data_IF_579028633442
#
_entry.id   IF_579028633442
#
_cell.length_a   1.000
_cell.length_b   1.000
_cell.length_c   1.000
_cell.angle_alpha   90.00
_cell.angle_beta   90.00
_cell.angle_gamma   90.00
#
_symmetry.space_group_name_H-M   'P 1'
#
loop_
_entity.id
_entity.type
_entity.pdbx_description
1 polymer ?
#
# COMPACT_ATOMS: atom_id res chain seq x y z
N UNK A 1 -34.10 -6.33 14.09
CA UNK A 1 -32.96 -5.49 12.71
C UNK A 1 -32.44 -5.43 13.39
N UNK A 2 -31.13 -6.26 13.84
CA UNK A 2 -29.69 -5.08 14.11
C UNK A 2 -28.68 -5.06 13.08
N UNK A 3 -29.05 -3.70 12.85
CA UNK A 3 -27.85 -3.45 11.74
C UNK A 3 -26.29 -2.67 12.51
N UNK A 4 -25.44 -4.59 12.37
CA UNK A 4 -24.15 -4.40 12.80
C UNK A 4 -23.65 -3.60 11.53
N UNK A 5 -23.27 -2.21 11.81
CA UNK A 5 -22.42 -1.45 11.14
C UNK A 5 -21.53 -1.86 10.91
N UNK A 6 -20.61 -2.87 10.34
CA UNK A 6 -19.31 -3.33 10.29
C UNK A 6 -18.34 -2.29 11.26
N UNK A 7 -17.36 -2.43 12.49
CA UNK A 7 -16.56 -1.88 12.81
C UNK A 7 -15.19 -2.08 11.46
N UNK A 8 -15.34 -0.75 11.36
CA UNK A 8 -14.47 -0.19 9.96
C UNK A 8 -13.47 -0.31 10.52
N UNK A 9 -12.41 -1.63 10.29
CA UNK A 9 -11.20 -2.35 10.94
C UNK A 9 -9.59 -1.37 10.06
N UNK A 10 -9.20 -0.59 11.10
CA UNK A 10 -8.24 0.79 10.15
C UNK A 10 -7.23 -0.63 9.59
N UNK A 11 -7.00 -0.15 8.44
CA UNK A 11 -5.64 -0.90 7.50
C UNK A 11 -4.41 -0.05 7.15
N UNK A 12 -3.50 -0.55 6.82
CA UNK A 12 -2.55 0.36 6.39
C UNK A 12 -2.31 0.14 4.37
N UNK A 13 -2.82 1.44 4.02
CA UNK A 13 -2.58 0.69 2.66
C UNK A 13 -1.08 1.58 1.76
N UNK A 14 -0.63 0.51 1.14
CA UNK A 14 1.13 0.73 1.32
C UNK A 14 0.92 0.78 -0.32
N UNK A 15 1.44 2.21 -0.71
CA UNK A 15 2.14 2.09 -2.42
C UNK A 15 3.68 2.01 -2.66
N UNK A 16 4.39 0.55 -3.17
CA UNK A 16 5.93 1.33 -3.52
C UNK A 16 6.07 2.02 -5.05
N UNK A 17 6.74 3.03 -4.33
CA UNK A 17 7.31 4.48 -5.14
C UNK A 17 8.78 3.82 -5.79
N UNK A 18 8.72 2.68 -6.81
CA UNK A 18 10.57 2.69 -7.04
C UNK A 18 11.10 3.82 -8.18
N UNK A 19 10.46 4.21 -8.51
CA UNK A 19 10.58 5.39 -9.42
C UNK A 19 11.44 6.52 -9.00
N UNK A 20 12.76 6.95 -9.46
CA UNK A 20 13.82 8.32 -9.42
C UNK A 20 12.75 9.57 -9.10
N UNK A 21 11.54 9.39 -10.09
CA UNK A 21 10.72 10.78 -10.61
C UNK A 21 9.82 10.50 -10.63
N UNK A 22 8.31 10.93 -9.44
CA UNK A 22 7.09 11.89 -9.24
C UNK A 22 6.80 12.50 -9.94
N UNK A 23 6.01 11.60 -11.18
CA UNK A 23 4.79 12.52 -12.43
C UNK A 23 4.42 13.30 -11.48
N UNK A 24 3.51 14.39 -12.06
CA UNK A 24 2.46 15.32 -11.28
C UNK A 24 1.35 14.68 -11.62
N UNK A 25 0.76 13.84 -12.56
CA UNK A 25 -0.41 12.60 -11.94
C UNK A 25 -0.24 11.77 -10.65
N UNK A 26 1.01 11.22 -10.90
CA UNK A 26 1.22 9.96 -9.49
C UNK A 26 0.66 10.96 -8.25
N UNK A 27 1.47 12.15 -8.16
CA UNK A 27 1.50 12.89 -7.21
C UNK A 27 0.08 13.03 -7.02
N UNK A 28 -1.09 13.60 -7.42
CA UNK A 28 -2.35 13.74 -7.63
C UNK A 28 -2.66 12.07 -6.92
N UNK A 29 -3.35 11.15 -7.39
CA UNK A 29 -3.24 10.30 -6.83
C UNK A 29 -3.15 9.79 -5.63
N UNK A 30 -1.39 9.55 -5.41
CA UNK A 30 -1.25 9.27 -3.58
C UNK A 30 -1.81 10.51 -3.33
N UNK A 31 -1.72 11.78 -3.16
CA UNK A 31 -2.58 12.88 -2.71
C UNK A 31 -4.11 12.50 -2.40
N UNK A 32 -4.72 11.42 -3.34
CA UNK A 32 -6.20 11.19 -3.43
C UNK A 32 -6.45 10.14 -2.29
N UNK A 33 -5.39 9.36 -2.54
CA UNK A 33 -5.24 8.12 -1.81
C UNK A 33 -5.28 8.32 -0.07
N UNK A 34 -4.48 9.68 -0.08
CA UNK A 34 -3.86 10.07 1.56
C UNK A 34 -4.99 10.44 1.95
N UNK A 35 -5.88 11.22 1.32
CA UNK A 35 -6.74 12.15 1.90
C UNK A 35 -8.43 11.08 1.80
N UNK A 36 -8.53 10.11 1.37
CA UNK A 36 -9.52 9.09 1.34
C UNK A 36 -8.80 8.28 2.25
N UNK A 37 -7.73 7.70 2.56
CA UNK A 37 -7.70 7.02 3.61
C UNK A 37 -7.38 7.78 4.77
N UNK A 38 -7.46 8.34 5.09
CA UNK A 38 -7.24 9.40 6.55
C UNK A 38 -9.16 9.66 6.90
N UNK A 39 -9.72 10.35 5.72
CA UNK A 39 -11.17 9.97 6.29
C UNK A 39 -11.71 8.58 6.25
N UNK A 40 -11.23 7.46 6.26
CA UNK A 40 -11.72 6.58 6.50
C UNK A 40 -11.05 6.01 7.90
N UNK A 41 -10.25 6.91 8.10
CA UNK A 41 -9.34 6.16 9.80
C UNK A 41 -8.12 5.35 9.45
N UNK A 42 -7.79 5.21 8.17
CA UNK A 42 -6.56 4.17 7.93
C UNK A 42 -5.26 5.39 7.30
N UNK A 43 -4.78 4.43 7.00
CA UNK A 43 -3.09 5.11 6.75
C UNK A 43 -2.80 4.69 5.28
N UNK A 44 -1.82 5.64 5.22
CA UNK A 44 -1.44 5.52 3.49
C UNK A 44 0.20 5.77 3.84
N UNK A 45 0.54 4.67 3.17
CA UNK A 45 2.05 4.80 3.26
C UNK A 45 3.03 4.61 1.75
N UNK A 46 3.82 5.54 1.76
CA UNK A 46 4.81 5.50 0.44
C UNK A 46 5.73 4.71 0.47
N UNK A 47 6.00 3.94 0.21
CA UNK A 47 7.73 2.88 0.74
C UNK A 47 8.27 2.62 -0.25
N UNK A 48 9.57 2.72 0.13
CA UNK A 48 10.87 2.56 -1.54
C UNK A 48 11.19 3.57 -2.01
N UNK A 49 10.82 4.99 -1.79
CA UNK A 49 10.96 5.83 -2.04
C UNK A 49 12.98 6.26 -1.96
N UNK A 50 12.75 6.68 -3.16
CA UNK A 50 14.33 7.40 -3.64
C UNK A 50 14.74 8.52 -2.53
N UNK A 51 15.60 8.44 -1.82
CA UNK A 51 16.21 9.51 -1.19
C UNK A 51 16.35 10.46 -1.92
N UNK A 52 16.73 10.59 -3.30
CA UNK A 52 16.88 11.72 -4.38
C UNK A 52 15.81 12.43 -4.86
N UNK A 53 14.82 11.60 -4.51
CA UNK A 53 13.46 12.02 -4.73
C UNK A 53 12.88 13.02 -3.88
N UNK A 54 12.80 14.40 -4.93
CA UNK A 54 12.17 15.34 -4.56
C UNK A 54 10.49 15.68 -3.96
N UNK A 55 9.93 15.37 -3.16
CA UNK A 55 8.45 15.59 -2.85
C UNK A 55 7.59 16.84 -3.15
N UNK A 56 6.45 16.97 -4.35
CA UNK A 56 6.16 17.86 -4.60
C UNK A 56 5.89 18.58 -2.92
N UNK A 57 6.08 19.70 -2.87
CA UNK A 57 5.07 20.49 -1.69
C UNK A 57 4.08 20.22 -1.18
N UNK A 58 2.98 19.71 -1.96
CA UNK A 58 1.23 20.01 -2.11
C UNK A 58 1.26 18.33 -1.18
N UNK A 59 2.13 17.44 -1.98
CA UNK A 59 1.67 16.06 -1.64
C UNK A 59 2.63 15.94 0.15
N UNK A 60 3.71 16.33 -0.08
CA UNK A 60 4.51 16.19 1.43
C UNK A 60 3.45 17.07 2.48
N UNK A 61 2.78 17.92 2.30
CA UNK A 61 2.18 18.53 3.02
C UNK A 61 0.58 17.84 3.18
N UNK A 62 0.23 16.67 2.61
CA UNK A 62 -1.19 16.28 2.50
C UNK A 62 -1.22 15.47 3.68
N UNK A 63 -2.10 15.93 4.79
CA UNK A 63 -2.56 15.13 5.80
C UNK A 63 -3.22 13.31 5.76
N UNK A 64 -2.15 12.43 6.63
CA UNK A 64 -2.28 11.08 6.44
C UNK A 64 -1.31 10.09 5.43
N UNK A 65 -0.24 10.95 4.67
CA UNK A 65 0.47 10.41 3.85
C UNK A 65 1.73 10.14 4.81
N UNK A 66 2.05 9.27 4.99
CA UNK A 66 3.69 8.48 5.28
C UNK A 66 4.55 8.53 4.20
N UNK A 67 5.55 8.91 4.45
CA UNK A 67 6.79 8.86 3.45
C UNK A 67 7.70 7.84 3.98
N UNK A 68 8.01 6.63 3.58
CA UNK A 68 9.13 5.50 4.02
C UNK A 68 10.25 5.53 2.70
N UNK A 69 11.51 5.32 2.92
CA UNK A 69 12.83 5.08 2.26
C UNK A 69 13.12 3.82 1.99
N UNK A 70 12.46 3.08 3.18
CA UNK A 70 12.44 1.66 3.31
C UNK A 70 11.56 0.79 2.65
N UNK A 71 12.41 -0.82 2.42
CA UNK A 71 11.51 -1.37 1.73
C UNK A 71 9.82 -1.96 2.90
N UNK A 72 9.25 -2.12 2.12
CA UNK A 72 7.91 -2.89 3.20
C UNK A 72 8.53 -3.93 4.08
N UNK A 73 9.40 -4.97 3.26
CA UNK A 73 9.88 -6.16 3.80
C UNK A 73 10.47 -5.56 4.84
N UNK A 74 11.15 -4.59 4.97
CA UNK A 74 11.82 -4.64 6.43
C UNK A 74 10.66 -3.35 7.34
N UNK A 75 9.95 -2.27 7.00
CA UNK A 75 8.69 -1.79 7.64
C UNK A 75 8.01 -3.07 8.33
N UNK A 76 7.84 -3.85 7.87
CA UNK A 76 6.76 -5.33 8.62
C UNK A 76 7.05 -6.44 9.03
N UNK A 77 8.69 -6.51 8.92
CA UNK A 77 9.70 -8.03 8.84
C UNK A 77 9.19 -8.71 10.17
N UNK A 78 8.17 -8.24 10.88
CA UNK A 78 7.79 -8.69 12.15
C UNK A 78 6.13 -9.55 12.21
N UNK A 79 5.85 -8.61 10.69
CA UNK A 79 4.09 -9.19 10.31
C UNK A 79 4.34 -9.51 9.23
N UNK A 80 4.99 -10.44 8.12
CA UNK A 80 4.78 -10.43 6.90
C UNK A 80 3.31 -11.40 6.50
N UNK A 81 2.89 -11.67 7.02
CA UNK A 81 1.75 -12.53 7.04
C UNK A 81 0.51 -11.69 7.31
N UNK A 82 0.35 -10.77 7.89
CA UNK A 82 -0.66 -9.61 7.65
C UNK A 82 -0.16 -8.56 6.55
N UNK A 83 0.39 -9.02 5.76
CA UNK A 83 0.69 -8.19 4.62
C UNK A 83 -0.27 -9.16 3.43
N UNK A 84 -1.54 -8.12 2.31
CA UNK A 84 -2.05 -8.64 1.22
C UNK A 84 -0.85 -7.78 0.29
N UNK A 85 -0.37 -8.43 -0.43
CA UNK A 85 0.37 -8.11 -1.94
C UNK A 85 -1.56 -7.91 -3.05
N UNK A 86 -1.97 -6.78 -3.73
CA UNK A 86 -2.64 -6.89 -4.65
C UNK A 86 -1.69 -7.24 -5.90
N UNK A 87 -2.17 -7.98 -6.75
CA UNK A 87 -1.65 -8.76 -7.68
C UNK A 87 -2.40 -9.27 -8.52
N UNK A 88 -2.13 -8.58 -10.18
CA UNK A 88 -2.95 -8.94 -11.35
C UNK A 88 -3.09 -10.51 -11.84
N UNK A 89 -2.04 -10.97 -11.42
CA UNK A 89 -1.91 -12.25 -11.59
C UNK A 89 -2.19 -13.57 -10.58
N UNK A 90 -2.91 -12.92 -9.61
CA UNK A 90 -3.51 -13.48 -8.43
C UNK A 90 -4.76 -14.73 -8.71
N UNK A 91 -4.53 -15.93 -8.64
CA UNK A 91 -5.95 -16.60 -9.07
C UNK A 91 -6.93 -16.51 -7.86
N UNK A 92 -6.58 -15.52 -7.19
CA UNK A 92 -7.67 -15.17 -6.10
C UNK A 92 -8.29 -13.83 -5.57
N UNK A 93 -9.40 -13.50 -6.04
CA UNK A 93 -9.98 -12.32 -5.86
C UNK A 93 -9.90 -12.22 -3.77
N UNK A 94 -9.96 -10.46 -4.18
CA UNK A 94 -9.72 -9.99 -2.41
C UNK A 94 -11.42 -10.01 -2.26
N UNK A 95 -11.55 -10.38 -1.07
CA UNK A 95 -13.04 -10.37 -0.35
C UNK A 95 -13.13 -9.39 0.41
N UNK A 96 -13.87 -9.09 1.39
CA UNK A 96 -14.16 -8.62 2.50
C UNK A 96 -13.86 -9.03 3.62
N UNK A 97 -13.95 -10.56 3.63
CA UNK A 97 -13.49 -11.43 4.78
C UNK A 97 -11.50 -11.70 4.72
N UNK A 98 -11.09 -10.27 3.34
CA UNK A 98 -9.69 -10.56 3.81
C UNK A 98 -9.34 -9.18 4.63
N UNK A 99 -9.80 -8.51 4.55
CA UNK A 99 -10.40 -6.93 5.80
C UNK A 99 -9.87 -7.91 7.52
N UNK A 100 -10.09 -9.23 7.51
CA UNK A 100 -10.10 -9.56 8.83
C UNK A 100 -8.80 -10.16 9.03
N UNK A 101 -7.91 -10.59 8.42
CA UNK A 101 -6.94 -11.60 7.70
C UNK A 101 -5.91 -10.53 8.12
N UNK A 102 -5.82 -9.51 6.59
CA UNK A 102 -4.59 -8.33 6.89
C UNK A 102 -4.86 -7.19 7.31
N UNK A 103 -3.43 -6.29 7.87
CA UNK A 103 -3.31 -5.29 8.29
C UNK A 103 -3.28 -4.86 7.45
N UNK A 104 -2.57 -4.67 6.28
CA UNK A 104 -1.47 -4.09 5.04
C UNK A 104 -1.83 -4.64 3.91
N UNK A 105 -2.31 -3.47 2.86
CA UNK A 105 -2.73 -4.12 1.42
C UNK A 105 -1.48 -3.50 0.82
N UNK A 106 -0.62 -3.80 -0.15
CA UNK A 106 0.38 -3.51 -0.56
C UNK A 106 0.20 -3.66 -2.40
N UNK A 107 0.24 -2.39 -2.96
CA UNK A 107 0.46 -2.15 -4.44
C UNK A 107 1.90 -1.81 -4.52
N UNK A 108 2.56 -3.18 -4.87
CA UNK A 108 3.77 -3.00 -5.37
C UNK A 108 3.71 -2.26 -7.17
N UNK A 109 5.37 -2.05 -7.28
CA UNK A 109 5.70 -1.12 -7.74
C UNK A 109 5.23 -0.84 -9.30
N UNK A 110 4.06 0.35 -9.21
CA UNK A 110 3.19 0.65 -10.27
C UNK A 110 4.47 1.15 -11.49
N UNK A 111 5.53 -0.13 -12.36
CA UNK A 111 6.24 -0.38 -13.30
C UNK A 111 6.34 -0.94 -13.92
N UNK A 112 5.09 -0.84 -15.23
CA UNK A 112 5.21 -2.06 -16.47
C UNK A 112 6.25 -3.16 -16.53
N UNK A 113 5.52 -4.41 -16.14
CA UNK A 113 6.57 -5.40 -16.07
C UNK A 113 7.35 -6.06 -17.07
N UNK A 114 8.50 -6.16 -16.83
CA UNK A 114 9.26 -6.86 -17.47
C UNK A 114 11.07 -7.31 -16.86
N UNK A 115 10.71 -7.80 -15.16
CA UNK A 115 11.52 -8.30 -14.48
C UNK A 115 11.16 -8.86 -13.66
N UNK A 116 10.93 -10.58 -13.53
CA UNK A 116 10.12 -11.29 -13.32
C UNK A 116 10.69 -11.27 -11.19
N UNK A 117 9.44 -10.35 -11.14
CA UNK A 117 9.47 -11.13 -9.34
C UNK A 117 8.26 -12.08 -9.64
N UNK A 118 8.77 -13.64 -9.53
CA UNK A 118 8.26 -14.55 -8.84
C UNK A 118 8.15 -14.57 -7.52
N UNK A 119 6.70 -13.62 -7.31
CA UNK A 119 6.08 -13.76 -5.61
C UNK A 119 4.49 -14.93 -6.16
N UNK A 120 4.90 -16.13 -5.41
CA UNK A 120 3.65 -16.87 -5.89
C UNK A 120 2.65 -16.20 -5.03
N UNK A 121 1.48 -16.63 -5.46
CA UNK A 121 -0.32 -16.64 -4.82
C UNK A 121 0.01 -17.69 -3.58
N UNK A 122 -0.59 -16.32 -2.85
CA UNK A 122 -1.50 -16.91 -1.83
C UNK A 122 -0.95 -18.00 -0.70
N UNK A 123 -0.09 -17.68 0.13
CA UNK A 123 0.20 -18.57 1.14
C UNK A 123 0.78 -17.59 2.67
N UNK A 124 1.17 -17.94 3.63
CA UNK A 124 1.78 -16.60 4.89
C UNK A 124 3.08 -16.46 3.78
N UNK A 125 3.62 -15.77 3.87
CA UNK A 125 5.03 -15.17 3.22
C UNK A 125 6.25 -15.76 3.87
N UNK A 126 6.40 -16.99 3.74
CA UNK A 126 7.95 -17.50 3.67
C UNK A 126 8.73 -17.42 2.65
N UNK A 127 9.48 -15.83 2.63
CA UNK A 127 10.37 -15.89 2.42
C UNK A 127 11.50 -16.54 3.14
#
# INVERSE_FOLDING_TARGET
MTDQNPSTKQVTIVVEHLDPELGAWSALEYGCIARESHKAGSKFLLSSVPTTLQMPEDLAATEGLKVEHRSIEEIFADRKSKICLLDPAAQAELSPADGEIFEVFLFGGILGADSGFSLGVLTPANF
#
